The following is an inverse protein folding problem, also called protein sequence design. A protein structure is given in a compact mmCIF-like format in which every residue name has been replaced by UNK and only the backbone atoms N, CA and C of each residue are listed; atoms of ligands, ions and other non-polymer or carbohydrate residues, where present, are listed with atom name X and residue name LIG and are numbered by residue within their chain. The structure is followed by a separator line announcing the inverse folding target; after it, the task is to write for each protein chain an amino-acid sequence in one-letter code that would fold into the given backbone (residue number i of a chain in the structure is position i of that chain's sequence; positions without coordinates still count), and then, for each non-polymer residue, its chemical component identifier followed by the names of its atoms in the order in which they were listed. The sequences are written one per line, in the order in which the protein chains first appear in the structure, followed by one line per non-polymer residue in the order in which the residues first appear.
data_IF_444095178968
#
_entry.id   IF_444095178968
#
_cell.length_a   1.000
_cell.length_b   1.000
_cell.length_c   1.000
_cell.angle_alpha   90.00
_cell.angle_beta   90.00
_cell.angle_gamma   90.00
#
_symmetry.space_group_name_H-M   'P 1'
#
loop_
_entity.id
_entity.type
_entity.pdbx_description
1 polymer ?
#
# COMPACT_ATOMS: atom_id res chain seq x y z
N UNK A 1 6.44 -2.78 37.59
CA UNK A 1 7.07 -3.55 36.40
C UNK A 1 7.41 -2.28 35.56
N UNK A 2 8.36 -1.63 34.79
CA UNK A 2 8.50 -0.57 33.83
C UNK A 2 8.79 -1.32 32.15
N UNK A 3 8.03 -1.12 31.65
CA UNK A 3 7.59 -2.01 30.10
C UNK A 3 9.14 -0.82 29.68
N UNK A 4 10.29 -1.79 29.22
CA UNK A 4 11.38 -1.16 27.95
C UNK A 4 10.90 -1.07 26.88
N UNK A 5 11.18 0.25 26.60
CA UNK A 5 10.67 0.85 25.09
C UNK A 5 11.67 0.36 24.51
N UNK A 6 12.05 -0.29 23.58
CA UNK A 6 12.95 -0.99 22.75
C UNK A 6 13.56 -0.12 21.63
N UNK A 7 14.03 1.19 21.66
CA UNK A 7 14.46 1.82 20.66
C UNK A 7 14.83 1.39 19.79
N UNK A 8 13.99 0.77 18.34
CA UNK A 8 14.59 0.05 17.24
C UNK A 8 16.14 0.80 16.58
N UNK A 9 16.91 0.24 17.46
CA UNK A 9 18.27 1.09 16.58
C UNK A 9 18.68 0.37 15.35
N UNK A 10 19.23 1.84 14.10
CA UNK A 10 19.26 1.48 12.88
C UNK A 10 20.30 0.71 12.86
N UNK A 11 20.69 -0.63 12.58
CA UNK A 11 21.80 -1.27 12.44
C UNK A 11 23.00 -0.63 10.98
N UNK A 12 24.02 -0.73 10.85
CA UNK A 12 24.58 0.06 10.09
C UNK A 12 24.74 -1.62 8.82
N UNK A 13 24.29 -1.32 8.22
CA UNK A 13 23.64 -2.40 6.98
C UNK A 13 24.76 -2.88 5.94
N UNK A 14 25.95 -2.68 6.39
CA UNK A 14 27.45 -2.99 6.01
C UNK A 14 28.05 -4.03 5.44
N UNK A 15 27.94 -5.26 6.30
CA UNK A 15 28.57 -6.65 6.90
C UNK A 15 28.49 -7.90 5.46
N UNK A 16 27.72 -7.41 4.57
CA UNK A 16 27.51 -8.51 3.38
C UNK A 16 27.54 -7.86 2.13
N UNK A 17 27.40 -8.70 0.94
CA UNK A 17 27.35 -7.97 -0.51
C UNK A 17 25.79 -8.68 -0.92
N UNK A 18 25.27 -9.90 0.10
CA UNK A 18 24.21 -10.31 -0.48
C UNK A 18 23.05 -10.27 0.21
N UNK A 19 23.60 -9.60 1.50
CA UNK A 19 22.56 -8.73 2.31
C UNK A 19 22.39 -7.31 1.45
N UNK A 20 22.97 -6.54 0.95
CA UNK A 20 23.17 -5.15 0.23
C UNK A 20 22.50 -5.73 -1.38
N UNK A 21 22.18 -6.59 -1.94
CA UNK A 21 21.95 -7.02 -3.05
C UNK A 21 20.11 -7.42 -2.52
N UNK A 22 20.19 -8.09 -1.51
CA UNK A 22 18.50 -8.00 -1.46
C UNK A 22 17.66 -6.81 -0.71
N UNK A 23 18.34 -5.91 -0.15
CA UNK A 23 18.36 -4.58 0.71
C UNK A 23 18.24 -3.80 -0.14
N UNK A 24 18.74 -3.70 -1.40
CA UNK A 24 18.49 -3.24 -3.03
C UNK A 24 17.13 -3.31 -3.41
N UNK A 25 17.17 -4.98 -3.47
CA UNK A 25 15.74 -5.45 -4.44
C UNK A 25 14.16 -4.78 -3.43
N UNK A 26 14.75 -4.71 -1.73
CA UNK A 26 13.51 -4.17 -1.41
C UNK A 26 13.19 -2.64 -1.67
N UNK A 27 14.55 -1.57 -1.42
CA UNK A 27 14.07 -0.62 -1.77
C UNK A 27 13.48 -0.34 -3.41
N UNK A 28 13.84 -0.91 -4.41
CA UNK A 28 13.48 -0.51 -5.54
C UNK A 28 12.01 -0.82 -5.67
N UNK A 29 11.79 -1.67 -5.20
CA UNK A 29 10.07 -2.44 -5.09
C UNK A 29 9.43 -1.09 -4.52
N UNK A 30 10.16 -0.44 -3.45
CA UNK A 30 9.37 0.34 -2.63
C UNK A 30 9.54 1.65 -3.60
N UNK A 31 10.57 2.34 -4.17
CA UNK A 31 10.71 3.25 -5.22
C UNK A 31 8.97 2.97 -6.04
N UNK A 32 9.06 1.77 -6.48
CA UNK A 32 8.39 1.62 -8.02
C UNK A 32 6.90 1.85 -7.52
N UNK A 33 6.48 1.34 -6.08
CA UNK A 33 5.14 1.48 -5.48
C UNK A 33 4.52 2.71 -5.12
N UNK A 34 5.79 3.50 -4.80
CA UNK A 34 5.26 4.90 -4.29
C UNK A 34 5.40 5.64 -5.36
N UNK A 35 5.64 5.71 -6.64
CA UNK A 35 5.60 5.98 -7.83
C UNK A 35 4.29 5.81 -8.23
N UNK A 36 3.56 4.34 -7.81
CA UNK A 36 1.98 4.03 -8.68
C UNK A 36 1.25 4.43 -7.47
N UNK A 37 1.53 4.91 -6.50
CA UNK A 37 0.31 6.01 -5.54
C UNK A 37 0.33 6.89 -5.92
N UNK A 38 1.62 8.10 -6.17
CA UNK A 38 1.83 8.76 -6.87
C UNK A 38 0.95 9.51 -8.01
N UNK A 39 1.41 8.67 -8.91
CA UNK A 39 0.60 8.37 -10.31
C UNK A 39 -1.11 8.10 -10.31
N UNK A 40 -1.38 6.85 -9.17
CA UNK A 40 -2.93 7.20 -8.89
C UNK A 40 -3.45 8.16 -8.28
N UNK A 41 -2.51 8.98 -7.31
CA UNK A 41 -3.44 9.93 -6.95
C UNK A 41 -3.54 10.93 -7.82
N UNK A 42 -2.81 11.45 -8.57
CA UNK A 42 -2.84 12.20 -10.08
C UNK A 42 -3.91 11.93 -10.51
N UNK A 43 -4.39 10.66 -11.54
CA UNK A 43 -5.49 10.32 -12.14
C UNK A 43 -6.68 10.49 -10.85
N UNK A 44 -6.64 9.98 -10.30
CA UNK A 44 -8.12 10.16 -9.15
C UNK A 44 -8.28 11.47 -8.67
N UNK A 45 -7.34 12.70 -9.05
CA UNK A 45 -7.29 14.19 -8.84
C UNK A 45 -7.60 14.77 -10.14
N UNK A 46 -7.74 13.94 -11.48
CA UNK A 46 -7.73 14.40 -12.55
C UNK A 46 -9.17 15.35 -12.96
N UNK A 47 -9.47 15.91 -12.70
CA UNK A 47 -11.53 16.12 -12.76
C UNK A 47 -11.53 16.81 -14.40
N UNK A 48 -10.92 17.87 -14.82
CA UNK A 48 -10.80 18.11 -16.22
C UNK A 48 -10.05 18.44 -16.96
N UNK A 49 -9.85 17.62 -18.15
CA UNK A 49 -11.13 16.53 -18.63
C UNK A 49 -10.82 15.59 -17.47
N UNK A 50 -12.20 14.65 -17.16
CA UNK A 50 -12.32 13.73 -16.23
C UNK A 50 -11.25 12.46 -16.22
N UNK A 51 -10.37 12.20 -15.47
CA UNK A 51 -9.65 11.01 -16.32
C UNK A 51 -10.30 9.64 -16.87
N UNK A 52 -9.87 9.39 -17.88
CA UNK A 52 -10.36 7.79 -18.09
C UNK A 52 -10.69 6.94 -17.92
N UNK A 53 -11.78 6.21 -17.20
CA UNK A 53 -12.15 4.75 -16.38
C UNK A 53 -10.81 3.89 -16.56
N UNK A 54 -10.58 3.49 -17.96
CA UNK A 54 -9.38 2.60 -17.87
C UNK A 54 -7.92 2.66 -17.45
N UNK A 55 -7.74 3.80 -17.30
CA UNK A 55 -6.49 4.74 -16.99
C UNK A 55 -6.39 4.24 -15.59
N UNK A 56 -7.07 4.73 -14.87
CA UNK A 56 -8.03 4.78 -13.25
C UNK A 56 -7.42 3.14 -13.35
N UNK A 57 -7.95 2.14 -13.74
CA UNK A 57 -8.09 0.93 -13.60
C UNK A 57 -7.07 0.52 -13.83
N UNK A 58 -6.27 0.71 -14.62
CA UNK A 58 -4.52 0.16 -15.19
C UNK A 58 -3.90 0.54 -14.09
N UNK A 59 -4.04 1.78 -13.66
CA UNK A 59 -2.94 2.32 -12.38
C UNK A 59 -3.21 1.81 -10.94
N UNK A 60 -4.61 0.97 -11.09
CA UNK A 60 -4.78 0.19 -9.76
C UNK A 60 -4.27 -0.90 -9.71
N UNK A 61 -3.98 -1.71 -11.00
CA UNK A 61 -3.17 -2.89 -11.48
C UNK A 61 -2.00 -2.93 -10.82
N UNK A 62 -1.24 -1.58 -11.61
CA UNK A 62 0.17 -1.46 -11.26
C UNK A 62 0.55 -1.42 -9.78
N UNK A 63 -0.24 -0.20 -9.07
CA UNK A 63 -0.18 -0.32 -7.68
C UNK A 63 -0.30 -1.86 -6.93
N UNK A 64 -1.57 -2.52 -7.58
CA UNK A 64 -1.57 -3.92 -6.95
C UNK A 64 -0.04 -4.88 -7.24
N UNK A 65 0.28 -4.86 -8.16
CA UNK A 65 1.65 -5.71 -8.68
C UNK A 65 2.67 -4.99 -7.99
N UNK A 66 2.97 -3.75 -7.91
CA UNK A 66 3.89 -3.54 -7.15
C UNK A 66 3.71 -3.28 -5.50
N UNK A 67 2.80 -3.54 -5.09
CA UNK A 67 2.43 -3.94 -3.56
C UNK A 67 3.21 -5.48 -3.50
N UNK A 68 2.33 -6.16 -4.18
CA UNK A 68 2.68 -7.31 -4.02
C UNK A 68 4.50 -7.81 -4.26
N UNK A 69 5.12 -7.36 -5.43
CA UNK A 69 6.52 -7.05 -5.24
C UNK A 69 7.27 -6.45 -4.34
N UNK A 70 6.99 -5.72 -3.56
CA UNK A 70 7.32 -5.14 -1.76
C UNK A 70 7.12 -5.70 -0.68
N UNK A 71 5.90 -6.72 -0.62
CA UNK A 71 5.77 -7.91 0.11
C UNK A 71 6.48 -9.22 -0.11
N UNK A 72 7.00 -9.33 -1.22
CA UNK A 72 7.74 -10.58 -1.71
C UNK A 72 9.05 -10.09 -1.43
N UNK A 73 9.68 -9.19 -2.02
CA UNK A 73 11.35 -8.40 -1.62
C UNK A 73 11.27 -8.52 -0.35
N UNK A 74 10.44 -8.12 0.70
CA UNK A 74 10.73 -7.68 2.13
C UNK A 74 10.81 -9.15 2.95
N UNK A 75 9.98 -10.14 2.71
CA UNK A 75 9.91 -11.46 2.75
C UNK A 75 11.04 -12.29 2.36
N UNK A 76 11.75 -11.80 0.77
CA UNK A 76 12.82 -12.77 0.22
C UNK A 76 14.28 -12.26 1.24
N UNK A 77 14.39 -10.79 1.78
CA UNK A 77 15.36 -10.20 2.30
C UNK A 77 15.34 -10.97 3.76
N UNK A 78 13.97 -11.11 4.36
CA UNK A 78 14.26 -11.42 5.43
C UNK A 78 14.63 -13.00 5.92
N UNK A 79 14.42 -13.55 4.94
CA UNK A 79 15.07 -15.36 4.77
C UNK A 79 16.87 -15.02 4.67
N UNK A 80 17.49 -13.78 4.48
CA UNK A 80 19.11 -14.04 4.57
C UNK A 80 19.30 -13.38 6.20
N UNK A 81 18.75 -12.92 7.18
CA UNK A 81 18.75 -12.58 8.28
C UNK A 81 18.41 -13.72 9.40
N UNK A 82 19.60 -13.68 10.45
CA UNK A 82 19.12 -14.75 11.24
C UNK A 82 17.86 -14.67 12.43
N UNK A 83 17.71 -13.30 12.67
CA UNK A 83 16.40 -13.24 12.66
C UNK A 83 15.74 -11.98 12.17
N UNK A 84 14.50 -12.62 11.68
CA UNK A 84 13.30 -12.03 10.94
C UNK A 84 13.26 -10.82 11.69
N UNK A 85 12.99 -9.47 11.08
CA UNK A 85 13.13 -7.87 11.45
C UNK A 85 11.86 -7.05 10.62
N UNK A 86 11.13 -6.08 10.91
CA UNK A 86 10.43 -4.81 9.99
C UNK A 86 11.90 -4.67 9.16
N UNK A 87 10.94 -4.46 7.93
CA UNK A 87 11.81 -3.49 7.52
C UNK A 87 11.12 -1.94 7.48
N UNK A 88 12.19 -1.53 8.00
CA UNK A 88 11.53 0.33 8.34
C UNK A 88 12.37 1.42 7.03
N UNK A 89 11.42 1.83 6.28
CA UNK A 89 11.56 2.60 5.85
C UNK A 89 11.31 4.26 6.30
N UNK A 90 11.88 5.42 6.22
CA UNK A 90 11.89 6.64 6.68
C UNK A 90 11.31 6.73 7.87
N UNK A 91 11.58 5.77 9.16
CA UNK A 91 11.21 5.38 10.41
C UNK A 91 10.26 4.73 10.60
N UNK A 92 9.63 4.22 9.28
CA UNK A 92 8.09 3.56 9.68
C UNK A 92 8.39 1.81 9.46
N UNK A 93 7.48 0.86 10.09
CA UNK A 93 7.47 -0.19 8.95
C UNK A 93 6.71 -0.29 8.01
N UNK A 94 7.28 -0.39 6.91
CA UNK A 94 6.62 -0.20 6.01
C UNK A 94 5.38 -1.41 5.08
N UNK A 95 5.44 -2.62 5.73
CA UNK A 95 4.14 -3.21 5.50
C UNK A 95 2.76 -2.88 6.20
N UNK A 96 3.09 -2.30 7.24
CA UNK A 96 2.26 -1.67 8.03
C UNK A 96 1.61 -0.33 8.13
N UNK A 97 3.02 0.45 6.83
CA UNK A 97 2.18 1.68 6.40
C UNK A 97 1.66 1.40 5.42
N UNK A 98 2.01 0.49 4.22
CA UNK A 98 0.88 -0.09 3.53
C UNK A 98 -0.78 -0.22 3.54
N UNK A 99 -0.64 -0.97 4.80
CA UNK A 99 -2.08 -1.20 5.19
C UNK A 99 -2.96 0.20 5.15
N UNK A 100 -2.82 1.40 5.63
CA UNK A 100 -3.63 2.26 5.25
C UNK A 100 -2.93 3.45 4.08
N UNK A 101 -1.62 3.43 3.30
CA UNK A 101 -1.48 4.36 2.06
C UNK A 101 -2.55 4.54 1.04
N UNK A 102 -3.31 3.36 0.96
CA UNK A 102 -4.28 3.22 -0.22
C UNK A 102 -5.71 4.37 0.48
N UNK A 103 -5.84 4.24 1.77
CA UNK A 103 -7.19 4.93 1.80
C UNK A 103 -7.50 6.04 1.50
N UNK A 104 -6.94 6.68 0.34
CA UNK A 104 -7.32 7.98 -0.54
C UNK A 104 -7.78 6.90 -1.42
N UNK A 105 -7.73 5.78 -2.25
CA UNK A 105 -8.48 5.47 -2.95
C UNK A 105 -9.93 4.74 -2.95
N UNK A 106 -9.82 4.75 -1.29
CA UNK A 106 -11.66 3.94 -0.80
C UNK A 106 -12.32 5.26 -0.82
N UNK A 107 -11.71 6.26 -0.80
CA UNK A 107 -12.08 7.63 -0.85
C UNK A 107 -12.59 8.80 -1.99
N UNK A 108 -11.94 8.53 -3.34
CA UNK A 108 -12.17 8.52 -4.18
C UNK A 108 -13.27 8.50 -4.86
N UNK A 109 -13.99 9.88 -5.06
CA UNK A 109 -15.49 9.67 -6.32
C UNK A 109 -14.86 9.34 -7.62
N UNK A 110 -13.97 9.22 -8.00
CA UNK A 110 -13.43 9.08 -9.54
C UNK A 110 -13.14 7.24 -9.85
N UNK A 111 -12.27 7.02 -8.66
CA UNK A 111 -12.03 5.67 -8.15
C UNK A 111 -13.12 4.90 -8.18
N UNK A 112 -14.43 5.00 -7.44
CA UNK A 112 -15.51 4.60 -7.24
C UNK A 112 -16.82 4.22 -8.60
N UNK A 113 -16.40 5.52 -9.36
CA UNK A 113 -17.46 5.43 -10.32
C UNK A 113 -16.27 4.20 -11.61
N UNK A 114 -15.30 4.38 -11.52
CA UNK A 114 -14.41 4.06 -12.43
C UNK A 114 -14.68 2.43 -12.46
N UNK A 115 -15.01 2.04 -10.82
CA UNK A 115 -14.90 0.52 -10.70
C UNK A 115 -16.43 0.41 -10.63
N UNK A 116 -17.38 1.33 -10.22
CA UNK A 116 -18.94 0.95 -10.23
C UNK A 116 -19.14 0.64 -8.89
N UNK A 117 -18.05 0.61 -7.96
CA UNK A 117 -17.71 0.05 -6.47
C UNK A 117 -17.25 0.80 -5.76
N UNK A 118 -17.50 1.67 -4.25
CA UNK A 118 -16.62 1.62 -3.69
C UNK A 118 -15.79 0.85 -2.90
N UNK A 119 -14.20 0.57 -2.89
CA UNK A 119 -13.18 0.24 -2.29
C UNK A 119 -12.98 0.60 -0.45
N UNK A 120 -13.26 -0.73 -0.18
CA UNK A 120 -13.11 -0.84 1.69
C UNK A 120 -11.42 0.10 1.98
N UNK A 121 -11.37 0.60 2.86
CA UNK A 121 -10.25 1.06 3.57
C UNK A 121 -9.12 0.10 4.02
N UNK A 122 -8.19 -0.15 4.28
CA UNK A 122 -6.98 -1.12 5.15
C UNK A 122 -6.80 -2.08 3.70
N UNK A 123 -6.58 -1.69 2.66
CA UNK A 123 -6.62 -2.60 1.19
C UNK A 123 -5.55 -1.95 0.56
N UNK A 124 -4.56 -2.44 0.40
CA UNK A 124 -3.05 -2.53 -0.18
C UNK A 124 -2.62 -2.80 -1.41
N UNK A 125 -4.05 -3.68 -1.52
CA UNK A 125 -3.99 -4.47 -2.88
C UNK A 125 -5.14 -4.05 -4.00
N UNK A 126 -5.52 -2.77 -3.37
CA UNK A 126 -6.67 -2.31 -4.54
C UNK A 126 -7.96 -3.57 -4.62
N UNK A 127 -8.34 -4.21 -3.57
CA UNK A 127 -9.23 -5.71 -4.27
C UNK A 127 -10.55 -6.00 -3.44
N UNK A 128 -11.38 -6.19 -4.08
CA UNK A 128 -12.80 -6.24 -3.59
C UNK A 128 -13.12 -7.99 -2.91
N UNK A 129 -12.98 -7.99 -1.55
CA UNK A 129 -13.59 -7.10 -0.27
C UNK A 129 -12.31 -6.51 0.43
N UNK A 130 -10.83 -6.56 0.14
CA UNK A 130 -9.61 -5.67 0.71
C UNK A 130 -9.26 -6.87 1.87
N UNK A 131 -8.40 -6.58 2.97
CA UNK A 131 -8.17 -7.09 4.28
C UNK A 131 -8.54 -7.72 4.73
N UNK A 132 -9.75 -6.96 5.42
CA UNK A 132 -10.83 -7.63 6.09
C UNK A 132 -11.55 -8.96 6.36
N UNK A 133 -11.36 -10.05 5.48
CA UNK A 133 -11.95 -10.95 5.49
C UNK A 133 -11.19 -11.44 7.06
N UNK A 134 -12.43 -12.19 7.20
CA UNK A 134 -12.30 -12.41 9.09
C UNK A 134 -11.46 -14.11 8.61
N UNK A 135 -11.97 -14.84 7.71
CA UNK A 135 -11.88 -16.18 7.24
C UNK A 135 -10.42 -16.30 6.57
N UNK A 136 -9.36 -15.14 5.87
CA UNK A 136 -7.77 -15.13 6.10
C UNK A 136 -7.07 -15.27 7.28
N UNK A 137 -7.83 -14.68 8.47
CA UNK A 137 -7.25 -14.82 9.59
C UNK A 137 -7.38 -16.26 9.79
N UNK A 138 -7.66 -17.27 9.79
CA UNK A 138 -7.65 -19.05 9.72
C UNK A 138 -6.66 -19.43 8.78
N UNK A 139 -6.50 -18.86 7.89
CA UNK A 139 -5.45 -19.51 7.43
C UNK A 139 -3.69 -19.26 7.63
N UNK A 140 -3.69 -17.65 7.85
CA UNK A 140 -2.83 -17.50 8.67
C UNK A 140 -1.98 -18.28 9.80
N UNK A 141 -2.93 -18.53 10.86
CA UNK A 141 -2.31 -19.60 11.96
C UNK A 141 -1.92 -21.43 11.73
N UNK A 142 -2.54 -21.24 10.13
CA UNK A 142 -1.35 -22.20 9.80
C UNK A 142 -0.57 -22.36 8.90
N UNK A 143 -0.22 -20.85 8.48
CA UNK A 143 0.64 -20.45 7.16
C UNK A 143 1.67 -19.99 8.03
N UNK A 144 2.43 -20.58 9.31
CA UNK A 144 3.63 -20.15 9.70
C UNK A 144 4.93 -20.58 8.86
N UNK A 145 4.60 -21.23 7.62
CA UNK A 145 5.52 -21.94 6.86
C UNK A 145 5.34 -20.89 5.52
N UNK A 146 4.60 -19.97 5.30
CA UNK A 146 4.33 -18.99 4.21
C UNK A 146 5.19 -18.60 3.83
N UNK A 147 6.05 -17.96 4.65
CA UNK A 147 7.26 -17.19 4.90
C UNK A 147 8.37 -17.82 4.42
N UNK A 148 8.59 -19.44 4.52
CA UNK A 148 9.68 -20.34 3.71
C UNK A 148 8.94 -20.48 2.25
N UNK A 149 7.75 -20.03 1.85
CA UNK A 149 7.60 -20.32 0.53
C UNK A 149 6.62 -19.39 -0.69
N UNK A 150 7.42 -18.45 -0.14
CA UNK A 150 7.68 -17.29 -1.77
C UNK A 150 8.75 -17.81 -2.60
N UNK A 151 7.84 -18.32 -3.71
CA UNK A 151 8.76 -18.56 -5.30
C UNK A 151 8.81 -17.75 -5.77
N UNK A 152 10.09 -16.88 -6.26
CA UNK A 152 10.05 -15.68 -7.32
C UNK A 152 10.04 -16.23 -9.10
N UNK A 153 9.36 -17.17 -9.26
CA UNK A 153 9.65 -18.00 -10.29
C UNK A 153 7.92 -18.06 -10.64
N UNK A 154 6.89 -17.70 -9.08
CA UNK A 154 5.41 -17.46 -9.44
C UNK A 154 5.20 -17.10 -9.91
N UNK A 155 4.49 -17.31 -11.33
CA UNK A 155 3.68 -16.24 -12.19
C UNK A 155 2.13 -16.50 -11.84
N UNK A 156 1.37 -16.62 -11.54
CA UNK A 156 0.14 -17.19 -10.56
C UNK A 156 -0.25 -15.87 -9.41
N UNK A 157 -0.67 -14.94 -10.47
CA UNK A 157 -1.04 -13.37 -9.69
C UNK A 157 -1.71 -13.66 -8.19
N UNK A 158 -3.01 -14.49 -8.45
CA UNK A 158 -3.87 -14.73 -7.57
C UNK A 158 -3.37 -15.58 -6.14
N UNK A 159 -2.63 -16.44 -6.70
CA UNK A 159 -1.27 -16.76 -5.79
C UNK A 159 -0.80 -16.09 -4.76
N UNK A 160 -0.07 -14.89 -5.33
CA UNK A 160 0.96 -14.09 -4.90
C UNK A 160 0.28 -13.17 -4.34
N UNK A 161 -1.09 -13.00 -4.76
CA UNK A 161 -1.77 -12.00 -4.01
C UNK A 161 -2.17 -12.19 -2.69
N UNK A 162 -2.94 -13.61 -2.42
CA UNK A 162 -2.82 -13.92 -1.16
C UNK A 162 -1.98 -14.30 -0.32
N UNK A 163 -0.87 -15.05 -0.83
CA UNK A 163 0.67 -14.84 0.10
C UNK A 163 1.00 -13.63 0.72
N UNK A 164 0.64 -12.30 -0.04
CA UNK A 164 1.08 -11.14 0.25
C UNK A 164 0.05 -10.61 1.17
N UNK A 165 -1.12 -10.91 1.01
CA UNK A 165 -2.25 -10.48 2.16
C UNK A 165 -2.25 -11.31 3.72
N UNK A 166 -1.73 -12.16 3.58
CA UNK A 166 -1.41 -13.28 4.83
C UNK A 166 -0.13 -12.51 5.73
N UNK A 167 1.24 -12.16 4.69
CA UNK A 167 2.49 -11.27 4.88
C UNK A 167 2.21 -10.29 5.66
N UNK A 168 0.83 -9.37 5.31
CA UNK A 168 0.89 -8.11 6.19
C UNK A 168 -0.41 -8.39 7.33
N UNK A 169 -1.07 -9.61 7.05
CA UNK A 169 -1.82 -9.52 8.75
C UNK A 169 -0.86 -10.10 9.42
N UNK A 170 0.10 -11.20 9.28
CA UNK A 170 1.11 -11.75 9.97
C UNK A 170 1.97 -10.33 11.02
N UNK A 171 2.05 -9.80 9.85
CA UNK A 171 3.03 -8.36 10.33
C UNK A 171 2.22 -7.70 11.47
N UNK A 172 1.10 -7.67 11.34
CA UNK A 172 -0.26 -6.88 12.41
C UNK A 172 -0.19 -7.66 13.43
N UNK A 173 -0.16 -8.93 13.72
CA UNK A 173 -0.61 -9.78 14.73
C UNK A 173 0.53 -9.05 15.39
N UNK A 174 1.69 -9.40 15.06
CA UNK A 174 3.09 -9.19 15.83
C UNK A 174 3.06 -8.03 16.30
N UNK A 175 2.36 -6.74 16.42
CA UNK A 175 2.61 -5.26 16.74
C UNK A 175 1.25 -4.87 17.15
N UNK A 176 1.73 -4.73 18.69
CA UNK A 176 0.32 -4.26 19.49
C UNK A 176 0.26 -2.51 19.47
N UNK A 177 1.10 -1.85 18.72
CA UNK A 177 0.87 -0.32 18.33
C UNK A 177 0.32 0.44 17.11
N UNK A 178 -0.72 0.36 16.89
CA UNK A 178 -1.37 1.00 15.70
C UNK A 178 -0.48 2.14 15.43
N UNK A 179 0.52 1.89 14.73
CA UNK A 179 1.79 3.17 14.12
C UNK A 179 0.62 3.67 13.02
N UNK A 180 -0.52 3.92 13.26
CA UNK A 180 -1.43 4.78 12.00
C UNK A 180 -0.03 6.52 11.80
N UNK A 181 0.47 5.54 10.41
CA UNK A 181 1.18 7.06 9.39
C UNK A 181 -0.04 7.55 9.04
N UNK A 182 -0.26 8.73 9.14
CA UNK A 182 -1.56 9.59 8.54
C UNK A 182 -1.22 9.60 7.14
N UNK A 183 -2.53 9.41 6.46
CA UNK A 183 -2.45 9.29 4.69
C UNK A 183 -2.38 10.12 4.04
N UNK A 184 -0.92 11.28 3.61
CA UNK A 184 -0.83 12.36 3.43
C UNK A 184 -1.56 12.54 2.04
N UNK A 185 -1.67 11.91 1.47
CA UNK A 185 -2.39 11.49 0.15
C UNK A 185 -3.68 11.71 0.11
N UNK A 186 -4.35 11.25 1.35
CA UNK A 186 -5.82 11.48 1.56
C UNK A 186 -6.16 12.92 1.73
N UNK A 187 -5.35 13.47 2.39
CA UNK A 187 -5.72 15.02 2.34
C UNK A 187 -5.53 15.60 1.63
N UNK A 188 -4.43 15.83 0.51
CA UNK A 188 -4.48 16.15 -0.99
C UNK A 188 -5.67 15.67 -1.82
N UNK A 189 -6.04 14.40 -1.79
CA UNK A 189 -7.44 13.79 -2.57
C UNK A 189 -8.38 15.14 -1.95
N UNK A 190 -9.00 15.39 -0.54
CA UNK A 190 -9.80 15.43 -0.08
C UNK A 190 -9.89 16.87 -0.60
N UNK A 191 -8.95 17.49 -0.45
CA UNK A 191 -8.86 18.62 -0.45
C UNK A 191 -9.15 19.35 -2.18
N UNK A 192 -8.24 18.68 -2.94
CA UNK A 192 -8.58 18.63 -4.56
C UNK A 192 -9.89 18.15 -4.99
N UNK A 193 -10.60 17.49 -4.50
CA UNK A 193 -12.53 17.05 -4.59
C UNK A 193 -13.04 18.18 -3.77
N UNK A 194 -12.70 19.07 -2.53
CA UNK A 194 -13.46 20.10 -2.28
C UNK A 194 -13.21 21.36 -3.00
N UNK A 195 -12.40 21.75 -4.16
CA UNK A 195 -11.71 22.65 -4.42
C UNK A 195 -12.83 22.38 -6.01
N UNK A 196 -12.91 21.25 -6.67
CA UNK A 196 -13.59 20.63 -7.77
C UNK A 196 -15.34 21.37 -7.46
N UNK A 197 -15.67 20.55 -6.43
CA UNK A 197 -17.11 20.62 -6.33
C UNK A 197 -16.98 22.38 -5.75
N UNK A 198 -16.57 23.19 -5.48
CA UNK A 198 -16.49 24.35 -4.87
C UNK A 198 -16.91 24.81 -6.46
N UNK A 199 -15.70 24.37 -7.44
CA UNK A 199 -15.66 25.35 -8.78
C UNK A 199 -16.91 24.86 -9.27
N UNK A 200 -17.28 23.67 -9.78
CA UNK A 200 -18.77 23.32 -10.03
C UNK A 200 -19.98 24.09 -9.43
N UNK A 201 -20.01 24.46 -8.15
CA UNK A 201 -21.32 24.98 -7.61
C UNK A 201 -20.97 26.20 -7.58
N UNK A 202 -19.83 27.11 -7.93
CA UNK A 202 -20.08 28.30 -7.85
C UNK A 202 -18.84 29.32 -9.30
N UNK A 203 -18.90 28.25 -9.97
CA UNK A 203 -17.78 28.81 -10.73
C UNK A 203 -19.08 29.05 -12.34
N UNK A 204 -19.91 28.61 -11.91
CA UNK A 204 -20.98 28.82 -13.26
C UNK A 204 -21.60 30.11 -13.65
N UNK A 205 -21.25 31.30 -12.46
CA UNK A 205 -21.70 32.62 -12.21
C UNK A 205 -20.75 33.34 -12.74
N UNK A 206 -19.86 33.03 -13.53
CA UNK A 206 -19.63 34.12 -14.49
C UNK A 206 -20.76 35.13 -15.67
N UNK A 207 -21.16 35.92 -14.99
CA UNK A 207 -22.85 36.90 -15.08
C UNK A 207 -21.91 36.93 -17.13
N UNK A 208 -22.17 37.02 -17.81
CA UNK A 208 -22.64 37.61 -18.75
C UNK A 208 -23.57 39.12 -18.41
N UNK A 209 -22.55 40.33 -18.26
CA UNK A 209 -23.33 41.42 -18.31
C UNK A 209 -23.77 41.82 -19.54
N UNK A 210 -24.90 42.38 -20.18
CA UNK A 210 -24.69 42.82 -21.12
C UNK A 210 -24.38 44.30 -21.69
#
# INVERSE_FOLDING_TARGET
MRKATTKLAPISHQQFASQSTKELAVLRAIVVREACLDYTLELATGFVPPTPPTDLLQALLQLRLASIDVVEAIALWRRILVRPMPFVWRGTNYLLRMVHDTDFVAKSSQVAAALGVALRRRNPFCTVPGLDMKQRVRDASTASDLVLVIDPTETNIALRLHRAELLILLESEGQVTDERSKDERGGQLAQKEAEEVSRRRFGGLQHEVP
#
